data_IF_392280577666
#
_entry.id   IF_392280577666
#
_cell.length_a   1.000
_cell.length_b   1.000
_cell.length_c   1.000
_cell.angle_alpha   90.00
_cell.angle_beta   90.00
_cell.angle_gamma   90.00
#
_symmetry.space_group_name_H-M   'P 1'
#
loop_
_entity.id
_entity.type
_entity.pdbx_description
1 polymer ?
#
# COMPACT_ATOMS: atom_id res chain seq x y z
N UNK A 1 -17.32 23.60 17.86
CA UNK A 1 -17.23 22.39 18.66
C UNK A 1 -16.06 21.63 17.83
N UNK A 2 -16.36 22.01 16.63
CA UNK A 2 -15.22 21.43 15.64
C UNK A 2 -13.69 22.00 15.81
N UNK A 3 -13.38 22.91 16.58
CA UNK A 3 -12.72 23.48 16.55
C UNK A 3 -11.29 23.34 16.97
N UNK A 4 -9.95 22.98 16.46
CA UNK A 4 -8.68 22.53 17.01
C UNK A 4 -8.09 23.49 18.05
N UNK A 5 -8.25 22.98 19.32
CA UNK A 5 -7.38 23.42 20.23
C UNK A 5 -6.03 23.31 20.22
N UNK A 6 -5.66 22.29 20.35
CA UNK A 6 -4.29 21.83 20.77
C UNK A 6 -3.71 20.47 19.49
N UNK A 7 -2.31 20.49 19.25
CA UNK A 7 -2.00 20.21 18.43
C UNK A 7 -0.60 19.83 19.11
N UNK A 8 0.07 18.06 19.00
CA UNK A 8 1.33 18.07 19.86
C UNK A 8 1.98 16.67 18.40
N UNK A 9 2.51 16.92 18.13
CA UNK A 9 3.57 15.81 17.62
C UNK A 9 4.52 15.15 18.02
N UNK A 10 5.13 13.68 17.94
CA UNK A 10 6.04 13.35 18.83
C UNK A 10 6.74 12.39 17.99
N UNK A 11 7.98 12.01 18.03
CA UNK A 11 8.55 10.81 17.49
C UNK A 11 8.31 9.65 18.09
N UNK A 12 8.10 8.44 17.14
CA UNK A 12 7.72 7.34 17.99
C UNK A 12 8.54 6.25 17.04
N UNK A 13 8.34 4.98 17.28
CA UNK A 13 9.52 3.74 16.41
C UNK A 13 8.86 3.17 15.59
N UNK A 14 8.86 2.88 14.28
CA UNK A 14 7.78 1.70 13.74
C UNK A 14 8.44 0.44 13.50
N UNK A 15 8.32 -0.35 12.63
CA UNK A 15 7.99 -1.94 12.90
C UNK A 15 9.60 -2.35 12.18
N UNK A 16 10.06 -1.41 11.67
CA UNK A 16 11.75 -1.26 11.59
C UNK A 16 13.03 -1.34 12.56
N UNK A 17 12.24 -0.56 13.51
CA UNK A 17 12.80 0.59 14.95
C UNK A 17 13.19 1.68 14.26
N UNK A 18 12.94 2.15 13.23
CA UNK A 18 13.34 3.64 12.92
C UNK A 18 11.97 4.77 13.34
N UNK A 19 12.81 5.85 13.37
CA UNK A 19 11.72 6.75 14.23
C UNK A 19 10.75 7.31 13.36
N UNK A 20 9.36 7.70 13.47
CA UNK A 20 8.16 7.81 12.44
C UNK A 20 7.26 8.97 13.06
N UNK A 21 6.60 9.50 12.73
CA UNK A 21 5.86 10.69 13.00
C UNK A 21 4.26 10.19 13.63
N UNK A 22 4.54 11.18 14.84
CA UNK A 22 2.94 10.36 15.52
C UNK A 22 2.24 11.85 15.74
N UNK A 23 0.70 12.48 15.76
CA UNK A 23 0.44 13.53 16.06
C UNK A 23 -0.86 13.46 16.95
N UNK A 24 -0.86 13.96 17.52
CA UNK A 24 -2.39 13.99 18.44
C UNK A 24 -3.49 15.34 18.25
N UNK A 25 -4.28 15.40 17.99
CA UNK A 25 -4.84 16.59 17.33
C UNK A 25 -6.45 16.79 18.80
N UNK A 26 -6.88 17.76 19.45
CA UNK A 26 -7.49 17.65 20.42
C UNK A 26 -8.22 18.94 19.95
N UNK A 27 -9.79 18.37 19.87
CA UNK A 27 -11.34 19.27 19.61
C UNK A 27 -11.38 20.24 21.21
N UNK A 28 -11.96 21.46 20.17
CA UNK A 28 -13.01 22.14 21.44
C UNK A 28 -13.82 21.03 22.47
N UNK A 29 -14.51 20.21 21.60
CA UNK A 29 -15.43 19.04 22.44
C UNK A 29 -14.38 18.53 23.44
N UNK A 30 -13.13 18.17 23.46
CA UNK A 30 -12.59 17.39 24.15
C UNK A 30 -12.25 15.99 23.44
N UNK A 31 -12.94 15.79 21.96
CA UNK A 31 -12.35 14.85 21.98
C UNK A 31 -10.85 14.78 20.92
N UNK A 32 -10.78 13.65 20.80
CA UNK A 32 -8.76 13.72 19.88
C UNK A 32 -9.05 12.64 19.44
N UNK A 33 -7.53 13.25 18.23
CA UNK A 33 -7.33 11.95 16.97
C UNK A 33 -5.99 12.17 17.62
N UNK A 34 -5.44 10.41 17.10
CA UNK A 34 -4.42 10.68 17.13
C UNK A 34 -3.84 9.65 15.47
N UNK A 35 -2.49 9.63 15.15
CA UNK A 35 -2.17 9.25 14.12
C UNK A 35 -0.83 9.22 14.07
N UNK A 36 -0.21 7.81 13.30
CA UNK A 36 1.40 7.79 13.24
C UNK A 36 1.65 7.46 11.48
N UNK A 37 2.20 8.16 10.81
CA UNK A 37 2.51 7.26 9.85
C UNK A 37 3.52 6.28 9.32
N UNK A 38 3.56 5.74 7.86
CA UNK A 38 4.28 4.79 7.64
C UNK A 38 5.20 5.41 7.43
N UNK A 39 6.13 4.61 6.73
CA UNK A 39 7.94 4.89 6.08
C UNK A 39 7.97 4.11 5.10
N UNK A 40 8.73 4.46 4.09
CA UNK A 40 9.49 3.27 3.19
C UNK A 40 10.59 2.87 3.06
N UNK A 41 10.71 1.87 2.57
CA UNK A 41 12.86 1.32 2.67
C UNK A 41 13.13 1.69 1.47
N UNK A 42 12.40 1.79 -0.34
CA UNK A 42 12.59 2.22 -1.13
C UNK A 42 11.38 2.90 -1.70
N UNK A 43 11.91 3.87 -2.15
CA UNK A 43 10.86 4.91 -2.83
C UNK A 43 11.48 5.12 -4.20
N UNK A 44 9.96 6.15 -4.31
CA UNK A 44 10.13 6.61 -6.26
C UNK A 44 10.67 7.60 -6.24
N UNK A 45 11.38 8.00 -7.06
CA UNK A 45 12.24 9.37 -7.42
C UNK A 45 11.26 10.59 -7.25
N UNK A 46 10.44 10.16 -7.65
CA UNK A 46 8.97 11.68 -7.62
C UNK A 46 8.17 11.82 -6.27
N UNK A 47 8.54 10.97 -5.33
CA UNK A 47 7.78 10.75 -3.84
C UNK A 47 7.63 12.32 -3.06
N UNK A 48 6.87 12.74 -2.47
CA UNK A 48 6.92 13.81 -1.59
C UNK A 48 7.87 13.57 -0.49
N UNK A 49 8.52 14.50 -0.16
CA UNK A 49 9.86 14.03 0.97
C UNK A 49 9.35 13.38 2.45
N UNK A 50 9.94 12.71 2.75
CA UNK A 50 9.59 11.89 3.80
C UNK A 50 11.51 12.49 4.81
N UNK A 51 10.67 13.80 5.61
CA UNK A 51 11.64 14.56 6.34
C UNK A 51 12.74 13.95 7.16
N UNK A 52 13.83 13.80 7.15
CA UNK A 52 14.58 13.22 8.01
C UNK A 52 15.69 13.91 8.59
N UNK A 53 16.17 13.53 9.87
CA UNK A 53 16.79 15.23 10.33
C UNK A 53 18.56 14.97 9.85
N UNK A 54 18.41 13.66 9.37
CA UNK A 54 19.89 13.24 8.92
C UNK A 54 21.51 13.91 9.85
N UNK A 55 21.06 13.87 11.17
CA UNK A 55 22.10 13.28 12.15
C UNK A 55 22.29 12.93 12.78
N UNK A 56 23.78 12.23 12.01
CA UNK A 56 23.78 10.82 12.37
C UNK A 56 24.28 10.42 13.75
N UNK A 57 24.31 11.24 14.79
CA UNK A 57 24.25 10.85 15.85
C UNK A 57 22.93 10.36 16.96
N UNK A 58 21.68 10.66 16.11
CA UNK A 58 20.41 10.02 16.13
C UNK A 58 20.40 9.28 15.68
N UNK A 59 20.03 8.23 15.60
CA UNK A 59 19.00 7.16 15.03
C UNK A 59 20.17 7.11 13.80
N UNK A 60 21.02 7.42 13.82
CA UNK A 60 21.96 7.34 12.65
C UNK A 60 21.42 8.27 11.66
N UNK A 61 21.33 9.15 11.65
CA UNK A 61 20.33 10.28 10.49
C UNK A 61 19.28 10.14 10.92
N UNK A 62 18.22 9.10 11.05
CA UNK A 62 17.21 8.74 10.38
C UNK A 62 15.81 9.72 11.28
N UNK A 63 16.49 10.23 12.48
CA UNK A 63 15.34 10.99 13.34
C UNK A 63 14.51 11.33 12.49
N UNK A 64 13.62 12.18 13.23
CA UNK A 64 12.27 13.11 12.38
C UNK A 64 12.05 14.33 13.52
N UNK A 65 12.64 15.01 14.19
CA UNK A 65 12.45 15.89 15.34
C UNK A 65 12.33 17.13 14.47
N UNK A 66 13.01 17.07 13.02
CA UNK A 66 12.57 18.80 12.40
C UNK A 66 11.01 18.36 11.93
N UNK A 67 10.65 17.01 11.37
CA UNK A 67 9.07 16.94 11.21
C UNK A 67 8.36 16.94 12.21
N UNK A 68 8.60 16.61 13.85
CA UNK A 68 8.07 16.75 14.63
C UNK A 68 7.93 18.22 15.40
N UNK A 69 9.31 19.29 14.99
CA UNK A 69 8.74 20.25 15.58
C UNK A 69 8.43 21.47 14.34
N UNK A 70 7.96 21.31 13.27
CA UNK A 70 7.05 21.47 12.62
C UNK A 70 5.64 21.46 12.73
N UNK A 71 4.94 20.66 13.17
CA UNK A 71 4.15 20.06 13.50
C UNK A 71 3.62 21.18 14.79
N UNK A 72 4.80 21.10 16.36
CA UNK A 72 4.41 21.55 17.16
C UNK A 72 4.51 23.10 17.03
N UNK A 73 5.24 23.79 15.90
CA UNK A 73 5.21 24.93 15.93
C UNK A 73 4.13 25.83 14.51
N UNK A 74 4.96 25.67 13.50
CA UNK A 74 4.47 26.70 12.25
C UNK A 74 3.38 25.89 12.12
N UNK A 75 3.06 24.43 11.52
CA UNK A 75 1.83 23.63 11.49
C UNK A 75 1.00 24.83 12.66
N UNK A 76 1.24 23.92 13.73
CA UNK A 76 0.42 24.22 15.09
C UNK A 76 -0.48 25.76 14.61
N UNK A 77 0.39 26.65 14.70
CA UNK A 77 0.13 27.77 14.58
C UNK A 77 -1.59 27.90 13.22
N UNK A 78 -0.82 27.62 11.96
CA UNK A 78 -1.26 27.56 10.87
C UNK A 78 -2.77 27.34 10.94
N UNK A 79 -2.71 26.02 11.25
CA UNK A 79 -4.42 25.37 11.69
C UNK A 79 -4.87 25.49 12.96
N UNK A 80 -4.37 26.00 13.72
CA UNK A 80 -5.40 25.91 15.20
C UNK A 80 -6.54 26.81 15.08
N UNK A 81 -7.69 26.53 15.61
CA UNK A 81 -8.84 26.98 15.79
C UNK A 81 -9.58 26.74 14.12
N UNK A 82 -9.04 26.20 13.65
CA UNK A 82 -9.57 25.60 12.55
C UNK A 82 -10.45 24.55 12.06
N UNK A 83 -11.72 24.45 11.36
CA UNK A 83 -13.11 23.72 11.63
C UNK A 83 -12.50 22.25 11.08
N UNK A 84 -11.86 21.02 12.12
CA UNK A 84 -11.29 19.80 11.49
C UNK A 84 -12.29 19.55 10.37
N UNK A 85 -13.45 19.61 10.82
CA UNK A 85 -14.64 18.89 9.71
C UNK A 85 -14.15 19.04 8.09
N UNK A 86 -13.60 20.70 8.02
CA UNK A 86 -13.05 21.04 7.01
C UNK A 86 -11.81 20.28 6.24
N UNK A 87 -12.10 18.62 5.93
CA UNK A 87 -10.46 18.69 5.81
C UNK A 87 -9.81 18.96 4.32
N UNK A 88 -10.96 19.00 3.50
CA UNK A 88 -10.27 19.64 2.19
C UNK A 88 -9.04 20.86 2.39
N UNK A 89 -10.41 21.84 3.09
CA UNK A 89 -9.61 23.01 3.47
C UNK A 89 -8.49 23.24 4.38
N UNK A 90 -8.60 22.43 5.19
CA UNK A 90 -7.60 22.24 6.44
C UNK A 90 -6.11 21.57 5.68
N UNK A 91 -6.12 20.71 4.97
CA UNK A 91 -4.66 19.91 3.70
C UNK A 91 -4.66 21.17 3.22
N UNK A 92 -5.37 21.90 1.95
CA UNK A 92 -5.27 23.15 1.28
C UNK A 92 -4.01 23.60 2.11
N UNK A 93 -4.50 24.20 3.31
CA UNK A 93 -3.70 24.88 3.80
C UNK A 93 -2.45 24.51 4.52
N UNK A 94 -1.97 23.28 4.37
CA UNK A 94 -0.98 22.36 5.05
C UNK A 94 0.09 22.46 3.86
N UNK A 95 -0.59 22.32 2.48
CA UNK A 95 0.22 21.99 1.12
C UNK A 95 0.53 23.57 1.18
N UNK A 96 -0.46 24.56 1.22
CA UNK A 96 0.00 26.17 0.92
C UNK A 96 1.21 26.34 1.95
N UNK A 97 1.03 25.55 3.11
CA UNK A 97 1.92 26.07 4.37
C UNK A 97 3.60 25.58 3.77
N UNK A 98 3.67 24.37 3.53
CA UNK A 98 4.72 24.10 2.51
C UNK A 98 5.29 24.66 1.96
N UNK A 99 4.63 24.57 0.36
CA UNK A 99 5.05 25.81 -0.40
C UNK A 99 5.83 25.07 -1.92
N UNK A 100 5.94 24.07 -1.36
CA UNK A 100 7.01 23.42 -1.87
C UNK A 100 6.39 22.27 -2.79
N UNK A 101 6.78 22.23 -4.17
CA UNK A 101 6.46 21.05 -4.78
C UNK A 101 6.49 19.14 -4.38
N UNK A 102 7.55 19.02 -3.34
CA UNK A 102 7.46 17.83 -2.99
C UNK A 102 7.30 17.91 -1.52
N UNK A 103 6.62 18.75 -1.28
CA UNK A 103 6.35 18.98 0.65
C UNK A 103 8.07 18.71 1.42
N UNK A 104 9.27 18.73 0.99
CA UNK A 104 10.12 19.27 1.30
C UNK A 104 10.14 20.07 2.25
N UNK A 105 9.78 21.04 2.48
CA UNK A 105 9.70 22.30 3.81
C UNK A 105 9.18 21.90 4.83
N UNK A 106 8.28 21.25 4.87
CA UNK A 106 7.93 20.60 6.28
C UNK A 106 7.98 19.47 6.55
N UNK A 107 7.86 18.54 4.95
CA UNK A 107 8.11 17.01 5.34
C UNK A 107 6.61 16.28 4.83
N UNK A 108 6.39 15.63 3.92
CA UNK A 108 5.54 14.64 3.59
C UNK A 108 5.15 14.18 5.01
N UNK A 109 5.83 13.45 5.55
CA UNK A 109 5.24 12.66 7.06
C UNK A 109 4.60 14.20 7.97
N UNK A 110 4.87 14.92 8.21
CA UNK A 110 4.30 15.96 9.42
C UNK A 110 3.22 16.80 8.67
N UNK A 111 2.67 16.60 7.61
CA UNK A 111 1.92 16.76 6.70
C UNK A 111 0.53 16.23 6.56
N UNK A 112 0.68 14.11 6.60
CA UNK A 112 0.09 13.37 6.94
C UNK A 112 0.18 13.40 8.03
N UNK A 113 0.58 13.24 9.06
CA UNK A 113 0.52 13.24 10.73
C UNK A 113 -0.87 14.37 11.09
N UNK A 114 -0.86 15.31 10.50
CA UNK A 114 -1.39 15.93 10.82
C UNK A 114 -2.96 16.13 10.10
N UNK A 115 -3.10 15.78 9.09
CA UNK A 115 -4.31 15.28 7.85
C UNK A 115 -4.66 14.52 8.85
N UNK A 116 -4.23 13.03 9.40
CA UNK A 116 -5.01 11.94 9.31
C UNK A 116 -5.56 12.18 11.08
N UNK A 117 -4.55 12.59 11.89
CA UNK A 117 -5.40 12.83 13.23
C UNK A 117 -6.60 13.87 13.23
N UNK A 118 -6.88 15.23 12.30
CA UNK A 118 -7.45 15.59 12.29
C UNK A 118 -9.12 15.04 11.84
N UNK A 119 -8.82 14.13 10.72
CA UNK A 119 -9.62 13.33 10.20
C UNK A 119 -10.14 12.22 11.15
N UNK A 120 -9.77 12.21 12.30
CA UNK A 120 -9.38 10.84 13.13
C UNK A 120 -10.40 11.67 14.40
N UNK A 121 -10.17 12.65 14.82
CA UNK A 121 -10.95 13.94 16.01
C UNK A 121 -12.25 13.96 15.15
N UNK A 122 -12.30 14.33 14.09
CA UNK A 122 -13.57 14.89 13.23
C UNK A 122 -14.65 13.61 13.41
N UNK A 123 -14.03 12.43 12.88
CA UNK A 123 -14.80 11.37 12.86
C UNK A 123 -15.30 11.36 14.21
N UNK A 124 -14.48 11.50 15.13
CA UNK A 124 -14.84 11.07 16.85
C UNK A 124 -15.93 11.86 16.85
N UNK A 125 -15.89 13.00 16.96
CA UNK A 125 -16.57 14.28 17.03
C UNK A 125 -18.06 13.92 16.36
N UNK A 126 -18.18 13.79 15.54
CA UNK A 126 -19.53 13.41 14.12
C UNK A 126 -19.94 12.26 15.23
N UNK A 127 -19.25 11.17 15.63
CA UNK A 127 -20.12 10.05 16.13
C UNK A 127 -20.36 8.64 15.19
N UNK A 128 -19.13 8.78 13.99
CA UNK A 128 -19.19 7.83 12.96
C UNK A 128 -17.47 7.20 13.02
N UNK A 129 -17.58 5.96 13.04
CA UNK A 129 -16.77 5.34 12.60
C UNK A 129 -16.21 6.04 11.71
N UNK A 130 -14.44 5.84 11.62
CA UNK A 130 -13.62 6.55 10.67
C UNK A 130 -13.82 5.79 9.07
N UNK A 131 -13.84 4.79 8.80
CA UNK A 131 -14.76 4.28 7.38
C UNK A 131 -15.83 4.95 6.85
N UNK A 132 -16.87 5.06 7.69
CA UNK A 132 -18.23 6.10 7.52
C UNK A 132 -18.14 7.13 7.22
N UNK A 133 -17.00 7.94 7.91
CA UNK A 133 -17.06 9.20 7.74
C UNK A 133 -16.34 9.80 6.31
N UNK A 134 -15.16 8.33 5.71
CA UNK A 134 -14.53 8.80 4.82
C UNK A 134 -16.09 8.47 3.72
N UNK A 135 -16.04 7.64 3.90
CA UNK A 135 -17.20 6.69 2.86
C UNK A 135 -18.67 7.62 2.55
N UNK A 136 -19.28 8.49 3.83
CA UNK A 136 -20.94 8.48 3.65
C UNK A 136 -21.81 7.69 3.92
N UNK A 137 -22.63 7.51 3.47
CA UNK A 137 -23.85 7.29 3.92
C UNK A 137 -24.31 5.98 2.94
N UNK A 138 -23.29 5.80 1.74
CA UNK A 138 -23.93 4.69 0.77
C UNK A 138 -23.27 3.50 1.09
N UNK A 139 -23.13 2.28 0.46
CA UNK A 139 -23.56 0.83 0.56
C UNK A 139 -21.90 0.41 0.47
N UNK A 140 -21.02 -0.32 1.42
CA UNK A 140 -19.62 -0.41 1.16
C UNK A 140 -19.59 -1.81 1.01
N UNK A 141 -17.91 -2.05 0.12
CA UNK A 141 -17.51 -3.10 0.05
C UNK A 141 -16.31 -3.48 1.22
N UNK A 142 -16.31 -4.61 1.24
CA UNK A 142 -14.90 -5.10 1.84
C UNK A 142 -13.56 -5.48 1.09
N UNK A 143 -12.27 -4.87 0.91
CA UNK A 143 -11.31 -5.08 -0.34
C UNK A 143 -11.12 -6.72 -0.01
N UNK A 144 -10.93 -6.97 -1.43
CA UNK A 144 -9.75 -8.29 -1.89
C UNK A 144 -8.86 -8.19 -1.40
N UNK A 145 -7.95 -8.90 -0.47
CA UNK A 145 -7.15 -8.71 -0.13
C UNK A 145 -5.54 -8.97 -0.78
N UNK A 146 -4.40 -8.79 -1.13
CA UNK A 146 -3.63 -8.82 -1.31
C UNK A 146 -2.28 -9.59 -0.30
N UNK A 147 -2.32 -10.84 -0.13
CA UNK A 147 -1.28 -11.27 0.75
C UNK A 147 -0.34 -11.56 0.25
N UNK A 148 1.40 -10.37 0.94
CA UNK A 148 2.30 -10.88 0.72
C UNK A 148 2.91 -12.01 1.48
N UNK A 149 3.44 -13.46 0.32
CA UNK A 149 3.46 -14.29 1.62
C UNK A 149 5.11 -14.76 1.13
N UNK A 150 5.76 -14.56 0.10
CA UNK A 150 6.99 -14.62 -0.16
C UNK A 150 7.96 -13.79 -0.73
N UNK A 151 8.84 -12.96 -0.32
CA UNK A 151 9.87 -11.95 -0.64
C UNK A 151 10.69 -12.41 -1.33
N UNK A 152 11.19 -11.62 -2.57
CA UNK A 152 12.35 -11.80 -3.00
C UNK A 152 12.96 -10.17 -3.15
N UNK A 153 13.80 -9.83 -4.00
CA UNK A 153 14.38 -8.41 -4.01
C UNK A 153 15.04 -7.53 -2.81
N UNK A 154 14.40 -6.48 -3.27
CA UNK A 154 15.13 -5.84 -1.65
C UNK A 154 14.28 -6.14 -0.88
N UNK A 155 13.43 -6.46 -0.29
CA UNK A 155 12.83 -6.67 0.75
C UNK A 155 13.29 -8.33 1.08
N UNK A 156 14.81 -9.28 0.67
CA UNK A 156 14.96 -10.41 0.84
C UNK A 156 16.28 -10.78 0.72
N UNK A 157 17.06 -11.56 1.11
CA UNK A 157 18.19 -12.09 1.00
C UNK A 157 18.11 -12.90 0.80
N UNK A 158 17.96 -13.09 -0.84
CA UNK A 158 17.74 -14.66 -1.60
C UNK A 158 18.09 -14.09 -3.16
N UNK A 159 18.09 -15.07 -3.97
CA UNK A 159 18.22 -15.06 -5.29
C UNK A 159 16.76 -14.55 -6.27
N UNK A 160 15.90 -14.26 -5.71
CA UNK A 160 14.58 -14.00 -6.47
C UNK A 160 14.82 -12.54 -6.74
N UNK A 161 14.75 -12.25 -7.90
CA UNK A 161 14.80 -10.82 -8.00
C UNK A 161 12.66 -9.98 -8.32
N UNK A 162 12.01 -10.91 -8.16
CA UNK A 162 10.58 -10.19 -8.01
C UNK A 162 10.58 -10.23 -6.70
N UNK A 163 10.13 -9.07 -6.00
CA UNK A 163 10.13 -8.76 -4.86
C UNK A 163 9.14 -9.34 -3.96
N UNK A 164 8.08 -9.01 -4.35
CA UNK A 164 6.80 -9.71 -3.39
C UNK A 164 5.88 -11.14 -4.79
N UNK A 165 5.61 -12.09 -4.04
CA UNK A 165 4.57 -12.81 -4.17
C UNK A 165 3.29 -12.82 -4.03
N UNK A 166 1.79 -12.69 -3.87
CA UNK A 166 0.90 -12.61 -3.08
C UNK A 166 -0.28 -13.85 -3.58
N UNK A 167 -0.67 -13.88 -2.56
CA UNK A 167 -2.20 -14.49 -3.03
C UNK A 167 -3.29 -13.81 -2.30
N UNK A 168 -4.31 -13.99 -3.06
CA UNK A 168 -5.50 -12.98 -3.50
C UNK A 168 -6.93 -14.00 -3.22
N UNK A 169 -7.42 -13.93 -2.43
CA UNK A 169 -8.38 -14.87 -1.96
C UNK A 169 -9.98 -14.45 -2.69
N UNK A 170 -10.07 -14.70 -3.64
CA UNK A 170 -11.17 -14.18 -4.72
C UNK A 170 -12.79 -15.28 -4.73
N UNK A 171 -12.81 -16.28 -4.01
CA UNK A 171 -13.77 -17.09 -4.36
C UNK A 171 -14.33 -17.13 -2.83
N UNK A 172 -14.12 -16.50 -1.74
CA UNK A 172 -15.14 -16.85 -0.93
C UNK A 172 -15.94 -15.76 -0.57
N UNK A 173 -16.75 -16.24 0.40
CA UNK A 173 -18.19 -15.37 0.48
C UNK A 173 -18.06 -14.06 0.93
N UNK A 174 -17.26 -14.08 1.92
CA UNK A 174 -16.89 -12.65 3.23
C UNK A 174 -15.35 -12.48 3.39
N UNK A 175 -15.00 -11.42 3.55
CA UNK A 175 -13.94 -11.19 3.81
C UNK A 175 -13.30 -11.66 5.29
N UNK A 176 -14.15 -12.37 6.02
CA UNK A 176 -13.41 -12.82 6.89
C UNK A 176 -12.77 -14.64 6.21
N UNK A 177 -14.05 -15.15 5.58
CA UNK A 177 -13.63 -15.94 5.16
C UNK A 177 -11.92 -15.68 4.40
N UNK A 178 -12.26 -15.07 3.39
CA UNK A 178 -10.91 -14.61 2.79
C UNK A 178 -9.13 -14.59 3.59
N UNK A 179 -10.02 -13.86 4.43
CA UNK A 179 -9.13 -13.95 5.47
C UNK A 179 -8.31 -15.31 6.21
N UNK A 180 -9.27 -16.03 6.46
CA UNK A 180 -8.78 -17.55 7.17
C UNK A 180 -8.32 -18.36 5.87
N UNK A 181 -8.32 -18.16 4.69
CA UNK A 181 -8.18 -18.72 3.54
C UNK A 181 -6.64 -18.42 3.78
N UNK A 182 -6.65 -17.22 3.73
CA UNK A 182 -4.80 -16.39 3.43
C UNK A 182 -4.06 -17.33 4.30
N UNK A 183 -4.82 -16.96 5.58
CA UNK A 183 -3.87 -17.75 7.03
C UNK A 183 -3.74 -19.14 6.84
N UNK A 184 -4.72 -19.73 6.13
CA UNK A 184 -4.55 -21.26 6.37
C UNK A 184 -3.11 -21.33 4.97
N UNK A 185 -3.55 -21.23 4.25
CA UNK A 185 -2.14 -20.80 2.84
C UNK A 185 -0.93 -20.54 3.60
N UNK A 186 -1.03 -19.34 4.08
CA UNK A 186 0.10 -19.04 4.95
C UNK A 186 1.19 -20.35 6.01
N UNK A 187 -0.38 -21.11 6.66
CA UNK A 187 0.86 -22.10 7.38
C UNK A 187 1.03 -23.29 6.94
N UNK A 188 0.19 -23.17 5.64
CA UNK A 188 0.75 -24.57 4.55
C UNK A 188 2.16 -24.36 3.79
N UNK A 189 2.15 -23.61 3.59
CA UNK A 189 3.56 -22.84 3.12
C UNK A 189 4.59 -22.86 3.77
N UNK A 190 4.61 -22.56 5.59
CA UNK A 190 5.27 -22.64 5.88
C UNK A 190 5.79 -23.87 6.07
N UNK A 191 4.73 -25.20 6.52
CA UNK A 191 4.99 -26.34 6.23
C UNK A 191 5.81 -26.90 5.11
N UNK A 192 5.60 -26.21 4.06
CA UNK A 192 6.37 -27.14 2.70
C UNK A 192 7.40 -26.29 2.71
N UNK A 193 7.94 -25.33 3.32
CA UNK A 193 9.18 -24.54 3.15
C UNK A 193 10.13 -25.27 4.37
N UNK A 194 9.50 -25.62 5.50
CA UNK A 194 10.24 -26.24 6.44
C UNK A 194 10.72 -27.58 6.24
N UNK A 195 9.74 -28.28 5.51
CA UNK A 195 9.85 -29.51 4.81
C UNK A 195 11.25 -29.75 4.08
N UNK A 196 11.18 -28.76 3.10
CA UNK A 196 12.38 -28.74 1.86
C UNK A 196 13.45 -28.31 3.21
N UNK A 197 13.47 -28.09 4.12
CA UNK A 197 14.92 -27.69 5.04
C UNK A 197 15.26 -26.20 4.94
N UNK A 198 14.39 -25.24 3.95
CA UNK A 198 14.38 -23.97 4.04
C UNK A 198 13.98 -23.04 5.08
N UNK A 199 14.53 -22.15 5.14
CA UNK A 199 14.60 -20.68 6.43
C UNK A 199 13.20 -20.43 6.36
N UNK A 200 11.96 -20.63 7.52
CA UNK A 200 10.74 -19.73 7.81
C UNK A 200 10.68 -18.88 8.31
N UNK A 201 11.73 -17.84 8.45
CA UNK A 201 11.82 -17.22 9.02
C UNK A 201 10.82 -15.97 8.08
N UNK A 202 10.73 -14.65 8.51
CA UNK A 202 10.07 -14.02 7.91
C UNK A 202 10.54 -12.48 7.91
N UNK A 203 10.75 -11.90 6.49
CA UNK A 203 10.51 -10.41 6.25
C UNK A 203 9.91 -9.23 6.70
N UNK A 204 10.33 -8.58 6.41
CA UNK A 204 9.80 -7.12 7.66
C UNK A 204 8.19 -7.08 6.97
N UNK A 205 7.43 -7.49 6.29
CA UNK A 205 5.99 -7.59 5.77
C UNK A 205 5.52 -8.56 6.15
N UNK A 206 6.00 -9.40 6.81
CA UNK A 206 5.82 -10.69 7.42
C UNK A 206 5.90 -12.00 6.51
N UNK A 207 5.97 -11.86 5.65
CA UNK A 207 6.19 -12.93 4.15
C UNK A 207 7.49 -13.38 4.25
N UNK A 208 7.51 -15.07 4.07
CA UNK A 208 8.72 -15.95 3.92
C UNK A 208 9.91 -15.41 3.02
N UNK A 209 11.22 -15.79 3.46
CA UNK A 209 11.98 -15.08 2.20
C UNK A 209 13.21 -16.23 2.23
N UNK A 210 12.73 -17.31 1.81
CA UNK A 210 13.63 -18.81 1.33
C UNK A 210 14.12 -18.47 0.28
N UNK A 211 15.33 -19.19 0.18
CA UNK A 211 16.33 -19.17 -1.38
C UNK A 211 15.87 -20.22 -2.61
N UNK A 212 14.86 -20.08 -3.01
CA UNK A 212 14.32 -20.74 -4.09
C UNK A 212 15.34 -20.19 -4.91
N UNK A 213 15.16 -21.35 -6.25
CA UNK A 213 16.26 -21.50 -7.35
C UNK A 213 15.98 -20.27 -8.54
N UNK A 214 13.95 -20.42 -8.33
CA UNK A 214 14.00 -19.58 -9.96
C UNK A 214 12.33 -19.27 -9.14
N UNK A 215 12.12 -17.89 -10.05
CA UNK A 215 10.23 -17.54 -9.99
C UNK A 215 9.27 -18.25 -9.89
N UNK A 216 9.70 -19.27 -11.09
CA UNK A 216 8.63 -20.48 -11.61
C UNK A 216 8.55 -21.79 -10.40
N UNK A 217 10.18 -21.76 -9.50
CA UNK A 217 9.90 -22.01 -8.69
C UNK A 217 9.21 -21.92 -7.48
N UNK A 218 9.18 -21.03 -7.45
CA UNK A 218 8.31 -20.10 -6.12
C UNK A 218 6.86 -20.41 -6.55
N UNK A 219 6.75 -19.94 -7.54
CA UNK A 219 5.33 -20.11 -8.34
C UNK A 219 4.64 -20.96 -7.85
N UNK A 220 5.36 -22.51 -8.28
CA UNK A 220 5.01 -23.93 -8.06
C UNK A 220 4.83 -24.45 -6.67
N UNK A 221 5.47 -23.32 -5.86
CA UNK A 221 5.29 -23.65 -4.38
C UNK A 221 4.27 -22.90 -3.79
N UNK A 222 4.02 -22.22 -3.90
CA UNK A 222 2.79 -21.38 -3.47
C UNK A 222 1.27 -22.08 -4.09
N UNK A 223 1.26 -22.63 -5.12
CA UNK A 223 0.41 -23.31 -5.68
C UNK A 223 0.22 -24.36 -4.84
N UNK A 224 1.22 -25.22 -4.40
CA UNK A 224 1.06 -26.43 -3.75
C UNK A 224 0.53 -26.13 -2.35
N UNK A 225 0.95 -25.06 -1.62
CA UNK A 225 0.38 -24.31 -0.67
C UNK A 225 -1.15 -24.20 -0.75
N UNK A 226 -1.61 -23.84 -1.72
CA UNK A 226 -3.08 -23.32 -1.94
C UNK A 226 -3.56 -24.64 -1.80
N UNK A 227 -3.49 -25.48 -2.68
CA UNK A 227 -3.94 -26.69 -2.79
C UNK A 227 -3.84 -27.43 -1.22
N UNK A 228 -2.53 -27.58 -0.70
CA UNK A 228 -2.45 -27.83 0.40
C UNK A 228 -3.51 -27.51 1.55
N UNK A 229 -4.07 -26.47 1.62
CA UNK A 229 -4.75 -25.49 2.24
C UNK A 229 -6.18 -25.86 1.85
N UNK A 230 -6.40 -26.91 0.96
CA UNK A 230 -7.51 -27.10 0.64
C UNK A 230 -8.62 -25.87 -0.35
N UNK A 231 -7.66 -25.30 -1.20
CA UNK A 231 -8.28 -24.30 -2.14
C UNK A 231 -7.99 -24.81 -3.17
N UNK A 232 -8.82 -24.09 -4.31
CA UNK A 232 -8.36 -24.23 -5.93
C UNK A 232 -7.37 -23.48 -6.45
N UNK A 233 -6.33 -23.22 -6.86
CA UNK A 233 -5.99 -22.00 -7.61
C UNK A 233 -6.30 -21.62 -8.63
N UNK A 234 -6.53 -20.19 -8.79
CA UNK A 234 -7.26 -20.03 -10.14
C UNK A 234 -8.87 -19.39 -10.22
N UNK A 235 -9.39 -20.62 -9.23
CA UNK A 235 -10.61 -20.12 -8.76
C UNK A 235 -11.12 -19.47 -7.48
N UNK A 236 -10.29 -20.45 -6.48
CA UNK A 236 -10.75 -19.51 -5.27
C UNK A 236 -9.79 -18.65 -4.97
N UNK A 237 -8.52 -18.67 -5.48
CA UNK A 237 -7.35 -17.61 -4.80
C UNK A 237 -6.38 -17.63 -6.10
N UNK A 238 -6.61 -16.25 -6.31
CA UNK A 238 -5.64 -16.06 -7.39
C UNK A 238 -4.21 -15.22 -6.89
N UNK A 239 -3.26 -15.44 -7.83
CA UNK A 239 -1.75 -14.91 -7.65
C UNK A 239 -1.59 -13.44 -7.89
N UNK A 240 -0.70 -12.63 -7.42
CA UNK A 240 -0.61 -11.13 -7.60
C UNK A 240 1.46 -11.58 -7.74
N UNK A 241 2.10 -10.13 -7.88
CA UNK A 241 3.43 -10.00 -8.06
C UNK A 241 3.68 -8.28 -7.83
N UNK A 242 4.80 -8.08 -7.39
CA UNK A 242 5.22 -7.00 -7.37
C UNK A 242 6.32 -7.25 -7.60
N UNK A 243 6.88 -6.80 -8.92
CA UNK A 243 7.94 -6.56 -9.58
C UNK A 243 9.09 -5.65 -9.11
N UNK A 244 8.83 -4.72 -8.42
CA UNK A 244 9.48 -3.69 -8.70
C UNK A 244 11.02 -3.57 -9.02
N UNK A 245 10.25 -2.97 -10.62
CA UNK A 245 11.40 -3.32 -11.35
C UNK A 245 12.74 -2.49 -11.67
N UNK A 246 12.04 -1.48 -11.12
CA UNK A 246 13.13 -0.38 -10.91
C UNK A 246 14.68 -0.46 -10.37
N UNK A 247 14.19 -1.52 -9.14
CA UNK A 247 15.17 -2.01 -8.43
C UNK A 247 16.40 -2.88 -8.93
N UNK A 248 16.09 -3.47 -10.96
CA UNK A 248 17.22 -4.31 -11.47
C UNK A 248 17.08 -3.60 -13.11
N UNK A 249 16.67 -2.82 -12.89
CA UNK A 249 16.73 -1.68 -14.17
C UNK A 249 18.30 -1.12 -14.23
N UNK A 250 18.97 -0.96 -14.90
CA UNK A 250 19.75 -0.11 -15.56
C UNK A 250 20.59 -0.81 -16.51
N UNK A 251 21.28 0.64 -17.16
CA UNK A 251 21.79 0.77 -18.60
C UNK A 251 20.17 -0.02 -19.78
N UNK A 252 19.31 0.54 -19.80
CA UNK A 252 18.44 0.38 -20.36
C UNK A 252 18.01 -0.96 -20.51
N UNK A 253 17.84 -2.68 -19.51
CA UNK A 253 18.08 -3.29 -19.42
C UNK A 253 17.24 -3.99 -18.04
N UNK A 254 16.78 -5.11 -18.03
CA UNK A 254 16.03 -5.51 -16.84
C UNK A 254 16.95 -6.52 -16.76
N UNK A 255 17.56 -6.70 -15.41
CA UNK A 255 18.95 -7.81 -15.25
C UNK A 255 18.08 -8.58 -14.08
N UNK A 256 17.69 -9.72 -14.68
CA UNK A 256 17.25 -10.77 -13.31
C UNK A 256 18.47 -11.24 -13.01
N UNK A 257 18.98 -11.21 -12.19
CA UNK A 257 20.36 -11.61 -11.52
C UNK A 257 20.37 -13.48 -11.25
N UNK A 258 18.84 -13.21 -10.59
CA UNK A 258 18.97 -14.37 -9.83
C UNK A 258 18.65 -15.79 -11.04
N UNK A 259 18.41 -15.40 -12.27
CA UNK A 259 18.00 -16.11 -12.98
C UNK A 259 19.19 -16.36 -14.73
N UNK A 260 19.93 -15.04 -14.66
CA UNK A 260 20.69 -15.13 -15.20
C UNK A 260 20.39 -14.40 -16.49
N UNK A 261 19.60 -13.31 -16.44
CA UNK A 261 19.13 -12.95 -17.74
C UNK A 261 18.77 -11.15 -17.93
N UNK A 262 19.19 -11.03 -18.77
CA UNK A 262 19.60 -9.29 -18.94
C UNK A 262 18.75 -9.09 -19.99
N UNK A 263 17.30 -8.73 -19.86
CA UNK A 263 15.86 -8.78 -21.13
C UNK A 263 16.04 -6.71 -21.31
N UNK A 264 15.65 -6.64 -22.52
CA UNK A 264 14.86 -5.45 -22.94
C UNK A 264 13.72 -5.21 -22.20
N UNK A 265 13.25 -4.23 -22.64
CA UNK A 265 11.93 -4.17 -22.07
C UNK A 265 10.70 -5.05 -23.34
N UNK A 266 10.72 -5.19 -24.35
CA UNK A 266 9.86 -5.92 -25.07
C UNK A 266 10.31 -7.50 -24.31
N UNK A 267 11.36 -8.14 -24.37
CA UNK A 267 11.45 -9.00 -23.61
C UNK A 267 11.04 -9.98 -22.36
N UNK A 268 11.62 -8.76 -21.50
CA UNK A 268 10.50 -8.42 -19.85
C UNK A 268 9.42 -8.23 -20.06
N UNK A 269 8.66 -7.70 -21.19
CA UNK A 269 7.17 -7.76 -21.04
C UNK A 269 6.65 -9.50 -21.69
N UNK A 270 7.84 -10.04 -22.78
CA UNK A 270 7.15 -11.10 -23.12
C UNK A 270 7.50 -12.39 -21.60
N UNK A 271 8.26 -11.86 -20.81
CA UNK A 271 8.78 -13.09 -19.71
C UNK A 271 7.70 -12.96 -18.70
N UNK A 272 6.87 -11.57 -18.73
CA UNK A 272 6.12 -11.74 -17.48
C UNK A 272 4.48 -11.77 -18.27
N UNK A 273 4.66 -11.84 -19.49
CA UNK A 273 3.13 -12.47 -20.16
C UNK A 273 3.37 -13.87 -20.13
N UNK A 274 4.51 -15.13 -20.27
CA UNK A 274 4.38 -16.39 -20.17
C UNK A 274 4.54 -16.91 -18.47
N UNK A 275 4.51 -16.20 -18.10
CA UNK A 275 4.22 -16.39 -16.56
C UNK A 275 3.02 -15.94 -16.27
N UNK A 276 2.04 -14.86 -16.76
CA UNK A 276 0.85 -15.08 -16.71
C UNK A 276 -0.04 -16.27 -17.49
N UNK A 277 0.47 -16.56 -18.48
CA UNK A 277 0.22 -17.73 -19.36
C UNK A 277 -0.11 -19.59 -18.31
N UNK A 278 1.27 -19.45 -17.76
CA UNK A 278 1.79 -20.27 -16.98
C UNK A 278 0.73 -20.47 -15.12
N UNK A 279 0.67 -19.52 -14.37
CA UNK A 279 -0.16 -19.14 -13.39
C UNK A 279 -0.87 -18.49 -12.83
N UNK A 280 -2.07 -18.73 -12.55
CA UNK A 280 -3.53 -18.02 -12.57
C UNK A 280 -3.26 -16.34 -11.73
N UNK A 281 -1.79 -15.64 -12.40
CA UNK A 281 -1.65 -14.01 -11.63
C UNK A 281 -2.51 -13.54 -12.56
N UNK A 282 -3.12 -12.22 -11.64
CA UNK A 282 -4.04 -11.34 -12.13
C UNK A 282 -4.03 -10.30 -12.24
N UNK A 283 -2.39 -10.17 -11.22
CA UNK A 283 -2.08 -8.92 -10.92
C UNK A 283 -0.18 -8.21 -10.57
N UNK A 284 0.11 -7.45 -11.91
CA UNK A 284 1.92 -7.15 -11.61
C UNK A 284 1.86 -5.68 -11.37
N UNK A 285 2.25 -6.20 -9.74
CA UNK A 285 2.55 -4.02 -9.61
C UNK A 285 3.90 -4.03 -10.51
N UNK A 286 4.69 -2.69 -10.77
CA UNK A 286 5.54 -2.10 -11.00
C UNK A 286 6.27 -3.16 -11.87
N UNK A 287 5.83 -3.73 -12.85
CA UNK A 287 6.33 -4.77 -14.07
C UNK A 287 7.36 -4.10 -14.90
N UNK A 288 7.24 -2.68 -15.19
CA UNK A 288 8.36 -1.89 -15.37
C UNK A 288 8.95 -0.72 -15.00
N UNK A 289 10.27 -0.76 -15.27
CA UNK A 289 10.93 0.86 -14.53
C UNK A 289 10.12 1.78 -14.44
N UNK A 290 9.97 2.70 -13.98
CA UNK A 290 9.36 4.07 -13.27
C UNK A 290 9.49 4.82 -14.81
N UNK A 291 10.60 5.12 -15.39
CA UNK A 291 11.10 5.54 -15.97
C UNK A 291 10.76 5.18 -17.33
N UNK A 292 10.65 4.18 -17.48
CA UNK A 292 10.79 3.26 -18.67
C UNK A 292 8.62 3.42 -19.53
N UNK A 293 8.61 4.26 -20.02
CA UNK A 293 7.43 5.17 -20.45
C UNK A 293 6.95 3.88 -21.57
N UNK A 294 8.16 3.42 -22.43
CA UNK A 294 7.57 3.10 -23.35
C UNK A 294 7.70 1.50 -23.23
N UNK A 295 8.54 1.04 -22.41
CA UNK A 295 8.01 -0.51 -21.92
C UNK A 295 6.69 -0.43 -21.16
N UNK A 296 6.57 0.06 -20.65
CA UNK A 296 5.14 0.38 -19.89
C UNK A 296 4.00 0.31 -21.05
N UNK A 297 4.00 1.13 -22.01
CA UNK A 297 3.03 0.32 -23.05
C UNK A 297 3.03 -0.74 -23.29
N UNK A 298 4.11 -1.03 -23.98
CA UNK A 298 4.23 -2.62 -24.22
C UNK A 298 3.88 -3.47 -23.61
N UNK A 299 3.88 -3.20 -21.95
CA UNK A 299 3.49 -3.77 -21.27
C UNK A 299 1.68 -4.21 -21.49
N UNK A 300 1.60 -2.62 -21.25
CA UNK A 300 -0.16 -2.52 -21.07
C UNK A 300 -0.79 -3.22 -22.51
N UNK A 301 -0.28 -3.01 -23.47
CA UNK A 301 -0.80 -3.19 -24.57
C UNK A 301 -0.70 -5.00 -24.74
N UNK A 302 0.27 -5.49 -24.44
CA UNK A 302 0.45 -7.22 -23.85
C UNK A 302 -0.41 -7.51 -22.89
N UNK A 303 -0.68 -7.09 -22.11
CA UNK A 303 -1.30 -7.82 -20.71
C UNK A 303 -2.69 -7.24 -20.14
N UNK A 304 -2.69 -5.79 -20.57
CA UNK A 304 -3.70 -4.87 -19.89
C UNK A 304 -5.18 -5.44 -19.83
N UNK A 305 -5.28 -6.57 -20.87
CA UNK A 305 -6.63 -6.45 -20.87
C UNK A 305 -7.05 -8.03 -20.17
N UNK A 306 -6.13 -8.85 -19.42
CA UNK A 306 -6.01 -9.81 -18.74
C UNK A 306 -5.86 -9.59 -17.16
N UNK A 307 -4.88 -8.48 -17.22
CA UNK A 307 -3.84 -8.58 -15.80
C UNK A 307 -4.28 -7.47 -15.30
N UNK A 308 -4.10 -7.13 -13.81
CA UNK A 308 -4.16 -5.92 -13.36
C UNK A 308 -2.62 -5.29 -13.34
N UNK A 309 -2.65 -4.60 -14.10
CA UNK A 309 -0.80 -3.27 -13.98
C UNK A 309 -1.15 -2.42 -13.21
N UNK A 310 -0.35 -2.49 -11.99
CA UNK A 310 -0.63 -1.50 -10.96
C UNK A 310 0.79 -0.89 -10.58
N UNK A 311 0.39 0.52 -10.65
CA UNK A 311 1.83 1.77 -11.07
C UNK A 311 2.19 2.04 -9.38
N UNK A 312 2.56 1.91 -8.92
CA UNK A 312 3.68 2.27 -7.51
C UNK A 312 4.47 3.49 -7.95
N UNK A 313 6.02 3.00 -8.14
CA UNK A 313 6.61 4.03 -7.67
C UNK A 313 6.61 4.77 -9.49
N UNK A 314 5.78 4.16 -10.20
CA UNK A 314 5.18 4.57 -11.77
C UNK A 314 4.61 6.38 -11.28
N UNK A 315 3.49 6.18 -10.45
CA UNK A 315 2.87 6.90 -10.27
C UNK A 315 2.43 7.89 -8.80
N UNK A 316 3.14 7.41 -7.97
CA UNK A 316 3.34 7.90 -6.36
C UNK A 316 2.32 8.44 -6.36
N UNK A 317 0.85 7.95 -6.40
CA UNK A 317 -0.34 8.29 -5.72
C UNK A 317 -0.40 9.84 -6.03
N UNK A 318 0.18 10.26 -7.22
CA UNK A 318 0.28 11.41 -8.24
C UNK A 318 -0.36 11.87 -8.67
N UNK A 319 -1.75 12.91 -8.86
CA UNK A 319 -3.15 12.94 -9.64
C UNK A 319 -2.46 13.46 -11.26
N UNK A 320 -1.46 14.14 -10.97
CA UNK A 320 -0.70 14.86 -12.34
C UNK A 320 -0.21 13.71 -12.93
N UNK A 321 0.73 13.02 -12.31
CA UNK A 321 1.36 11.76 -13.15
C UNK A 321 0.64 10.91 -13.34
N UNK A 322 -0.60 10.42 -12.54
CA UNK A 322 -1.49 9.32 -12.99
C UNK A 322 -2.39 9.96 -14.20
N UNK A 323 -2.69 11.58 -14.49
CA UNK A 323 -3.39 11.62 -15.49
C UNK A 323 -2.76 11.60 -16.86
N UNK A 324 -1.41 11.97 -16.22
CA UNK A 324 -0.53 11.43 -17.91
C UNK A 324 -0.66 9.79 -18.26
N UNK A 325 -0.93 9.36 -17.10
CA UNK A 325 -0.42 7.78 -17.42
C UNK A 325 -1.99 7.62 -18.02
N UNK A 326 -3.26 8.02 -17.62
CA UNK A 326 -4.40 7.83 -18.32
C UNK A 326 -4.64 7.97 -19.74
N UNK A 327 -3.81 9.29 -19.98
CA UNK A 327 -3.91 10.10 -21.23
C UNK A 327 -3.31 9.06 -22.28
N UNK A 328 -1.80 8.80 -21.81
CA UNK A 328 -1.17 7.87 -22.68
C UNK A 328 -1.54 6.53 -23.37
N UNK A 329 -2.85 5.85 -21.83
CA UNK A 329 -2.93 4.21 -22.05
C UNK A 329 -2.06 3.69 -21.41
N UNK A 330 -1.27 3.85 -20.09
CA UNK A 330 -0.47 3.14 -19.72
C UNK A 330 -0.66 2.69 -17.94
N UNK A 331 -0.51 1.42 -18.00
CA UNK A 331 -1.50 0.71 -16.66
C UNK A 331 -2.75 0.55 -16.84
N UNK A 332 -3.30 -0.07 -15.37
CA UNK A 332 -4.88 -0.19 -15.34
C UNK A 332 -4.61 0.12 -13.83
N UNK A 333 -4.05 0.57 -13.28
CA UNK A 333 -4.52 0.34 -11.60
C UNK A 333 -3.39 1.15 -11.00
N UNK A 334 -3.67 1.62 -9.81
CA UNK A 334 -2.33 2.66 -8.99
C UNK A 334 -2.79 2.14 -7.57
N UNK A 335 -1.54 1.91 -7.19
CA UNK A 335 -1.20 1.39 -5.68
C UNK A 335 -1.18 3.12 -5.03
N UNK A 336 -1.95 2.97 -3.84
CA UNK A 336 -2.19 4.38 -3.25
C UNK A 336 -1.76 4.06 -1.96
N UNK A 337 -0.45 5.18 -1.38
CA UNK A 337 0.24 5.07 -0.51
C UNK A 337 0.07 6.56 0.01
N UNK A 338 -0.54 6.46 1.26
CA UNK A 338 -0.81 7.78 1.63
C UNK A 338 0.29 9.00 2.00
N UNK A 339 1.07 8.56 2.31
CA UNK A 339 2.78 8.82 2.57
C UNK A 339 3.33 9.61 1.54
N UNK A 340 2.73 8.65 0.50
CA UNK A 340 3.73 9.21 -0.72
C UNK A 340 3.05 10.51 -1.73
N UNK A 341 2.38 10.70 -1.17
CA UNK A 341 1.64 12.57 -1.18
C UNK A 341 1.44 13.40 -0.15
N UNK A 342 0.57 12.59 0.94
CA UNK A 342 0.96 13.52 2.12
C UNK A 342 0.04 14.17 2.93
N UNK A 343 -1.26 14.32 1.94
CA UNK A 343 -2.78 14.42 2.89
C UNK A 343 -3.40 13.42 2.31
N UNK A 344 -4.79 13.47 3.22
CA UNK A 344 -5.57 12.74 2.72
C UNK A 344 -6.84 13.20 1.50
N UNK A 345 -6.63 14.48 1.48
CA UNK A 345 -7.49 15.29 0.55
C UNK A 345 -6.37 14.95 -0.89
N UNK A 346 -5.58 14.62 -1.01
CA UNK A 346 -4.79 14.46 -2.37
C UNK A 346 -4.88 12.93 -2.38
N UNK A 347 -4.76 12.05 -1.41
CA UNK A 347 -5.01 10.59 -1.59
C UNK A 347 -6.37 10.48 -2.12
N UNK A 348 -7.56 10.94 -1.62
CA UNK A 348 -8.76 10.55 -2.40
C UNK A 348 -8.74 10.99 -3.41
N UNK A 349 -8.41 12.41 -3.95
CA UNK A 349 -8.60 12.54 -5.54
C UNK A 349 -7.71 11.61 -6.21
N UNK A 350 -6.41 10.99 -5.75
CA UNK A 350 -6.02 9.91 -6.43
C UNK A 350 -6.86 8.31 -7.13
N UNK A 351 -7.29 8.19 -5.88
CA UNK A 351 -8.71 7.15 -5.74
C UNK A 351 -9.68 7.23 -6.82
N UNK A 352 -10.43 8.51 -7.09
CA UNK A 352 -11.33 9.08 -7.22
C UNK A 352 -11.27 9.17 -8.85
N UNK A 353 -10.17 9.75 -9.27
CA UNK A 353 -9.48 9.96 -10.68
C UNK A 353 -9.27 8.45 -11.27
N UNK A 354 -8.79 7.59 -10.61
CA UNK A 354 -8.23 6.31 -10.90
C UNK A 354 -9.68 5.13 -11.32
N UNK A 355 -10.74 5.80 -10.28
CA UNK A 355 -11.79 5.03 -10.12
C UNK A 355 -12.76 5.75 -11.63
N UNK A 356 -12.61 7.25 -11.92
CA UNK A 356 -13.42 7.57 -13.13
C UNK A 356 -12.81 7.46 -14.52
N UNK A 357 -11.24 6.60 -14.65
CA UNK A 357 -10.84 6.39 -15.51
C UNK A 357 -11.35 5.07 -15.89
N UNK A 358 -11.46 4.15 -14.81
CA UNK A 358 -12.08 2.76 -14.98
C UNK A 358 -10.33 1.94 -14.37
N UNK A 359 -9.62 2.86 -13.95
CA UNK A 359 -8.51 2.04 -13.14
C UNK A 359 -8.69 1.83 -11.57
N UNK A 360 -8.40 0.27 -11.54
CA UNK A 360 -8.72 0.39 -9.59
C UNK A 360 -7.51 1.16 -8.97
N UNK A 361 -7.85 0.69 -7.84
CA UNK A 361 -7.29 1.83 -6.57
C UNK A 361 -6.99 0.65 -5.45
N UNK A 362 -5.29 0.05 -5.37
CA UNK A 362 -5.12 -0.46 -4.46
C UNK A 362 -4.54 0.01 -3.23
N UNK A 363 -5.42 -0.10 -2.03
CA UNK A 363 -4.64 0.95 -0.92
C UNK A 363 -4.13 -0.59 -0.20
N UNK A 364 -2.44 0.77 -0.15
CA UNK A 364 -1.55 0.16 0.62
C UNK A 364 -0.94 0.25 1.81
N UNK A 365 0.04 -0.70 2.33
CA UNK A 365 0.92 -0.58 3.14
C UNK A 365 2.21 0.50 2.95
N UNK A 366 3.54 0.14 3.57
CA UNK A 366 4.63 0.76 3.27
C UNK A 366 5.19 -0.08 4.03
N UNK A 367 6.72 -0.59 3.70
CA UNK A 367 7.65 -1.62 4.60
C UNK A 367 7.99 -1.08 6.02
N UNK A 368 8.02 -0.07 6.37
CA UNK A 368 8.24 0.61 7.37
C UNK A 368 6.65 0.64 8.31
N UNK A 369 5.94 0.21 9.26
CA UNK A 369 4.15 0.53 9.27
C UNK A 369 4.49 0.71 10.71
N UNK A 370 3.06 1.50 11.41
CA UNK A 370 3.24 1.45 12.85
C UNK A 370 1.67 0.74 13.25
N UNK A 371 1.21 0.62 14.70
CA UNK A 371 -0.05 -0.13 14.39
C UNK A 371 -1.06 0.99 14.03
N UNK A 372 -0.78 1.98 13.54
CA UNK A 372 -2.25 2.63 13.02
C UNK A 372 -3.09 1.57 11.63
N UNK A 373 -4.09 1.68 11.93
CA UNK A 373 -4.67 1.06 10.82
C UNK A 373 -5.59 1.78 9.63
N UNK A 374 -5.50 3.26 10.08
CA UNK A 374 -6.08 4.23 9.02
C UNK A 374 -6.65 3.69 7.82
N UNK A 375 -5.44 2.84 6.97
CA UNK A 375 -5.80 2.11 5.86
C UNK A 375 -6.49 1.29 5.55
N UNK A 376 -6.97 0.48 6.52
CA UNK A 376 -7.97 0.06 6.63
C UNK A 376 -9.53 0.64 6.33
N UNK A 377 -9.62 1.28 7.46
CA UNK A 377 -10.80 2.59 7.14
C UNK A 377 -10.79 3.21 5.27
N UNK A 378 -9.24 3.73 5.16
CA UNK A 378 -9.50 4.17 3.80
C UNK A 378 -9.93 3.25 2.54
N UNK A 379 -9.60 1.64 2.86
CA UNK A 379 -10.15 1.14 1.52
C UNK A 379 -11.45 0.61 1.70
N UNK A 380 -12.11 0.35 2.92
CA UNK A 380 -13.65 0.49 3.06
C UNK A 380 -14.16 1.83 2.75
N UNK A 381 -13.71 2.70 3.31
CA UNK A 381 -14.53 4.22 3.03
C UNK A 381 -14.53 4.87 1.19
N UNK A 382 -13.85 4.54 0.62
CA UNK A 382 -13.76 4.88 -0.63
C UNK A 382 -14.12 3.28 -1.27
N UNK A 383 -14.30 2.34 -1.23
CA UNK A 383 -14.86 0.93 -1.76
C UNK A 383 -13.79 0.96 -2.90
N UNK A 384 -12.63 0.94 -2.63
CA UNK A 384 -11.56 0.92 -3.24
C UNK A 384 -11.27 -0.68 -4.08
N UNK A 385 -12.02 -1.71 -3.15
CA UNK A 385 -12.17 -2.94 -3.46
C UNK A 385 -10.97 -4.23 -3.34
N UNK A 386 -9.71 -3.15 -2.86
CA UNK A 386 -8.44 -4.04 -3.16
C UNK A 386 -7.38 -3.19 -2.12
N UNK A 387 -6.75 -3.93 -0.95
CA UNK A 387 -6.04 -3.62 0.04
C UNK A 387 -4.54 -4.76 -0.18
N UNK A 388 -3.48 -3.97 -0.03
CA UNK A 388 -2.37 -4.37 0.04
C UNK A 388 -1.75 -4.03 1.35
N UNK A 389 -1.34 -4.98 2.38
CA UNK A 389 -1.38 -4.74 3.63
C UNK A 389 -0.54 -5.89 4.25
N UNK A 390 0.40 -6.41 3.61
CA UNK A 390 1.28 -7.48 4.15
C UNK A 390 0.36 -9.15 3.91
N UNK A 391 1.79 -9.98 4.95
CA UNK A 391 1.45 -11.59 5.19
C UNK A 391 0.41 -11.43 6.17
N UNK A 392 0.29 -12.58 7.11
CA UNK A 392 -0.32 -13.16 8.14
C UNK A 392 0.26 -13.12 9.07
N UNK A 393 1.64 -12.10 9.45
CA UNK A 393 2.08 -12.50 10.72
C UNK A 393 2.76 -10.97 10.78
N UNK A 394 3.45 -10.39 11.61
CA UNK A 394 3.70 -9.56 12.07
C UNK A 394 2.96 -8.36 13.11
N UNK A 395 2.40 -8.07 14.04
CA UNK A 395 1.62 -7.31 14.67
C UNK A 395 1.39 -5.93 13.94
N UNK A 396 2.45 -5.27 13.18
CA UNK A 396 1.64 -4.05 12.22
C UNK A 396 0.97 -4.48 11.17
N UNK A 397 1.12 -5.44 10.57
CA UNK A 397 0.73 -5.88 9.28
C UNK A 397 -1.06 -6.86 10.15
N UNK A 398 -1.11 -7.20 11.01
CA UNK A 398 -2.01 -8.29 11.14
C UNK A 398 -3.23 -6.72 11.69
N UNK A 399 -2.36 -5.57 12.56
CA UNK A 399 -3.76 -4.30 12.91
C UNK A 399 -4.39 -4.08 12.04
N UNK A 400 -4.26 -3.95 10.53
CA UNK A 400 -4.38 -3.88 9.57
C UNK A 400 -6.08 -4.51 9.54
N UNK A 401 -5.59 -5.92 9.04
CA UNK A 401 -6.35 -6.97 8.85
C UNK A 401 -7.48 -6.78 9.84
N UNK A 402 -7.09 -7.14 11.52
CA UNK A 402 -7.91 -7.19 12.23
C UNK A 402 -9.72 -5.50 12.46
N UNK A 403 -8.40 -4.78 12.07
CA UNK A 403 -9.46 -3.73 11.81
C UNK A 403 -10.54 -3.55 10.56
N UNK A 404 -10.18 -4.50 9.74
CA UNK A 404 -11.20 -5.01 9.01
C UNK A 404 -12.24 -5.86 9.19
N UNK A 405 -11.64 -6.57 10.26
CA UNK A 405 -12.68 -7.72 10.49
C UNK A 405 -13.65 -6.55 11.82
N UNK A 406 -13.46 -6.17 12.16
CA UNK A 406 -13.93 -5.34 12.93
C UNK A 406 -15.18 -4.22 12.15
N UNK A 407 -14.45 -3.84 11.22
CA UNK A 407 -15.32 -3.02 10.07
C UNK A 407 -16.64 -4.29 9.43
N UNK A 408 -16.11 -5.25 9.63
CA UNK A 408 -16.54 -6.41 8.70
C UNK A 408 -18.22 -6.55 10.05
N UNK A 409 -17.69 -6.46 10.37
CA UNK A 409 -18.53 -6.80 12.09
C UNK A 409 -19.75 -5.69 11.92
N UNK A 410 -19.31 -4.08 11.68
CA UNK A 410 -20.02 -3.13 12.33
C UNK A 410 -21.34 -3.10 11.21
N UNK A 411 -20.13 -3.83 9.87
CA UNK A 411 -21.54 -3.26 8.22
C UNK A 411 -22.22 -4.79 8.30
N UNK A 412 -21.90 -5.77 8.77
CA UNK A 412 -22.67 -6.57 9.00
C UNK A 412 -23.57 -7.38 7.85
N UNK A 413 -24.95 -7.62 7.63
CA UNK A 413 -25.32 -8.26 6.54
C UNK A 413 -24.80 -7.58 5.06
N UNK A 414 -24.79 -5.90 5.49
CA UNK A 414 -24.58 -5.07 3.94
C UNK A 414 -23.11 -5.21 3.72
N UNK A 415 -22.13 -5.53 4.16
CA UNK A 415 -21.25 -5.92 3.60
C UNK A 415 -21.43 -6.49 2.77
N UNK A 416 -20.39 -6.46 1.65
CA UNK A 416 -20.24 -7.19 0.45
C UNK A 416 -18.61 -7.60 -0.04
N UNK A 417 -17.76 -8.66 -0.78
CA UNK A 417 -17.36 -9.01 -0.70
C UNK A 417 -16.89 -9.01 -2.22
N UNK A 418 -16.26 -8.11 -2.92
CA UNK A 418 -16.45 -8.28 -4.12
C UNK A 418 -16.19 -9.47 -4.71
N UNK A 419 -14.71 -9.52 -4.38
CA UNK A 419 -14.29 -11.15 -5.20
C UNK A 419 -13.99 -10.64 -6.69
N UNK A 420 -13.87 -11.96 -7.63
CA UNK A 420 -13.32 -11.56 -8.72
C UNK A 420 -13.78 -10.44 -9.51
N UNK A 421 -14.64 -9.65 -9.14
CA UNK A 421 -15.67 -8.27 -9.72
C UNK A 421 -14.86 -6.89 -8.66
N UNK A 422 -14.09 -7.18 -7.98
CA UNK A 422 -12.94 -6.25 -8.18
C UNK A 422 -12.04 -5.97 -8.67
N UNK A 423 -11.98 -6.52 -10.18
CA UNK A 423 -10.83 -6.06 -10.96
C UNK A 423 -11.66 -5.87 -12.62
N UNK A 424 -12.74 -4.68 -11.88
CA UNK A 424 -13.52 -4.12 -12.90
C UNK A 424 -12.69 -3.39 -14.42
N UNK A 425 -11.46 -3.51 -14.00
CA UNK A 425 -10.38 -2.45 -15.06
C UNK A 425 -10.47 -4.08 -16.89
N UNK A 426 -10.72 -5.17 -15.74
CA UNK A 426 -10.39 -6.17 -17.55
C UNK A 426 -11.38 -6.56 -17.83
N UNK A 427 -11.15 -6.87 -18.92
CA UNK A 427 -12.04 -7.20 -19.90
C UNK A 427 -12.44 -8.85 -20.27
#
# INVERSE_FOLDING_TARGET
>A
MSAIVDIIGREVLDSRGNPTVECDVLLESGVMGRAAVPSGASTGSREXIELRDGDKSXYLGKGVLKAVEHINTEISEAIMGLDASEQAFLDRTLIXLDGTENKXRLGANAXLAXSMAVAKAAAEEAGLPLYRYFGGSGAMQMPVPMMNIVNGGAHANNSLDIQEFMVMPVGQQSFREALRCGAEIFHALKKIISDKGMSTAVGDEGGFAPNFASNEECLNTVLSAIERAGYRPGEDVLLALDCASSEFYRDGKYHLEGEGLQLSSVDFANYLANLADKFPIVSIEDGMHEGDWDGWKVLTERLGKRVQLVGDDLFVTNTRILKEGIEKGIANSILIKINQIGTLTETFAAIEMAKRAGYTAVISHRSGETEDSTIADIAVGTNAGQIKTGSLSRSDRISKYNQLLXIXEDLGDIASXPGKSAFYNLR
#
